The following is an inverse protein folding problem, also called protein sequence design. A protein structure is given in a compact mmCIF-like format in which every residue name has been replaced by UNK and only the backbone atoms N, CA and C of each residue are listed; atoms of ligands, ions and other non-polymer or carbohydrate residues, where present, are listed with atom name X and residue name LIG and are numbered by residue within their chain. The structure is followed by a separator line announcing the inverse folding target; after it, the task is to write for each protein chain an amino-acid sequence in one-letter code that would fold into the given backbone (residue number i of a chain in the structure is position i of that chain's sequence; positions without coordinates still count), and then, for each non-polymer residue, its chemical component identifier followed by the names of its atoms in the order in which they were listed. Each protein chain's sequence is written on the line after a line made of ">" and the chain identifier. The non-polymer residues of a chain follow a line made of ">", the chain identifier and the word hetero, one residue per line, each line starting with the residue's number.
data_IF_551531859885
#
_entry.id   IF_551531859885
#
_cell.length_a   1.000
_cell.length_b   1.000
_cell.length_c   1.000
_cell.angle_alpha   90.00
_cell.angle_beta   90.00
_cell.angle_gamma   90.00
#
_symmetry.space_group_name_H-M   'P 1'
#
loop_
_entity.id
_entity.type
_entity.pdbx_description
1 polymer ?
#
# COMPACT_ATOMS: atom_id res chain seq x y z
N UNK A 1 9.74 -22.10 -3.01
CA UNK A 1 9.55 -20.78 -2.70
C UNK A 1 8.75 -19.94 -2.22
N UNK A 2 8.66 -19.37 -1.59
CA UNK A 2 8.30 -18.42 -0.99
C UNK A 2 8.41 -16.99 -1.71
N UNK A 3 7.18 -16.38 -1.84
CA UNK A 3 6.90 -15.68 -3.14
C UNK A 3 7.68 -14.43 -1.95
N UNK A 4 8.62 -13.46 -2.75
CA UNK A 4 9.59 -12.94 -2.82
C UNK A 4 8.29 -11.25 -2.17
N UNK A 5 7.37 -11.39 -2.73
CA UNK A 5 6.38 -10.57 -1.84
C UNK A 5 4.78 -11.05 -1.87
N UNK A 6 4.25 -10.08 -1.06
CA UNK A 6 2.69 -10.76 -0.51
C UNK A 6 2.09 -9.45 -0.93
N UNK A 7 0.65 -9.77 -1.73
CA UNK A 7 -0.46 -9.65 -2.38
C UNK A 7 -1.00 -8.77 -0.75
N UNK A 8 -1.26 -8.08 -0.18
CA UNK A 8 -2.17 -7.77 1.22
C UNK A 8 -3.81 -7.35 1.07
N UNK A 9 -4.03 -6.86 -0.26
CA UNK A 9 -5.33 -6.33 -0.58
C UNK A 9 -5.03 -5.87 -2.30
N UNK A 10 -6.27 -6.13 -2.78
CA UNK A 10 -6.76 -5.90 -3.82
C UNK A 10 -7.95 -5.37 -4.24
N UNK A 11 -8.27 -3.73 -4.36
CA UNK A 11 -9.37 -3.45 -4.18
C UNK A 11 -10.10 -2.29 -5.12
N UNK A 12 -11.44 -2.46 -5.41
CA UNK A 12 -12.16 -1.08 -6.34
C UNK A 12 -12.36 0.16 -5.71
N UNK A 13 -12.48 1.02 -6.31
CA UNK A 13 -12.82 2.20 -5.39
C UNK A 13 -14.17 2.45 -5.90
N UNK A 14 -15.48 2.69 -4.89
CA UNK A 14 -16.62 2.91 -5.36
C UNK A 14 -16.51 4.72 -5.13
N UNK A 15 -16.40 5.08 -3.94
CA UNK A 15 -16.74 6.41 -3.51
C UNK A 15 -15.53 7.26 -3.86
N UNK A 16 -15.69 8.59 -4.58
CA UNK A 16 -14.72 9.85 -4.99
C UNK A 16 -13.87 9.08 -6.45
N UNK A 17 -13.40 8.75 -6.71
CA UNK A 17 -12.65 8.35 -8.24
C UNK A 17 -12.84 6.56 -8.51
N UNK A 18 -14.11 6.65 -9.29
CA UNK A 18 -14.37 4.78 -9.93
C UNK A 18 -13.73 4.68 -11.03
N UNK A 19 -13.62 3.57 -11.02
CA UNK A 19 -13.03 2.53 -11.66
C UNK A 19 -11.35 3.16 -11.44
N UNK A 20 -11.29 3.13 -10.22
CA UNK A 20 -9.91 2.88 -9.60
C UNK A 20 -9.91 1.80 -9.44
N UNK A 21 -8.84 1.12 -9.30
CA UNK A 21 -7.91 -0.17 -8.23
C UNK A 21 -6.58 0.33 -7.31
N UNK A 22 -6.96 0.23 -6.12
CA UNK A 22 -5.86 0.06 -5.47
C UNK A 22 -5.34 -1.31 -4.86
N UNK A 23 -3.86 -1.25 -5.32
CA UNK A 23 -3.96 -2.75 -4.33
C UNK A 23 -2.03 -2.42 -3.49
N UNK A 24 -2.51 -3.07 -2.40
CA UNK A 24 -1.17 -3.05 -1.73
C UNK A 24 -0.35 -4.24 -1.24
N UNK A 25 1.07 -4.18 -1.79
CA UNK A 25 2.05 -5.34 -1.90
C UNK A 25 3.10 -5.16 -0.65
N UNK A 26 3.16 -6.42 0.16
CA UNK A 26 4.66 -6.31 0.67
C UNK A 26 5.74 -6.79 0.38
N UNK A 27 6.67 -6.05 0.15
CA UNK A 27 8.29 -6.45 -0.14
C UNK A 27 8.80 -7.40 1.23
N UNK A 28 9.06 -8.40 1.67
CA UNK A 28 10.08 -9.09 2.48
C UNK A 28 11.45 -8.58 2.84
N UNK A 29 12.03 -8.21 1.73
CA UNK A 29 13.18 -8.30 1.19
C UNK A 29 13.75 -6.86 1.40
N UNK A 30 12.79 -5.77 2.08
CA UNK A 30 13.08 -4.61 2.32
C UNK A 30 13.33 -4.06 0.35
N UNK A 31 14.66 -3.41 0.29
CA UNK A 31 14.60 -2.58 -0.84
C UNK A 31 15.47 -3.43 -1.75
N UNK A 32 16.00 -4.47 -1.41
CA UNK A 32 16.45 -5.22 -2.27
C UNK A 32 15.60 -6.25 -3.18
N UNK A 33 14.18 -6.60 -2.52
CA UNK A 33 13.22 -7.25 -3.03
C UNK A 33 12.36 -5.90 -4.07
N UNK A 34 12.26 -4.71 -3.51
CA UNK A 34 11.48 -4.14 -4.69
C UNK A 34 12.71 -3.65 -5.58
N UNK A 35 14.07 -3.75 -5.78
CA UNK A 35 14.96 -3.86 -7.04
C UNK A 35 14.80 -4.95 -7.32
N UNK A 36 14.79 -5.83 -7.04
CA UNK A 36 14.45 -7.19 -7.80
C UNK A 36 12.96 -7.07 -8.81
N UNK A 37 12.23 -6.91 -8.03
CA UNK A 37 11.25 -6.43 -9.00
C UNK A 37 11.11 -5.54 -10.23
N UNK A 38 11.27 -4.71 -9.73
CA UNK A 38 11.71 -3.42 -10.88
C UNK A 38 12.81 -4.42 -11.99
N UNK A 39 14.00 -5.17 -11.80
CA UNK A 39 14.81 -5.37 -12.81
C UNK A 39 13.47 -6.47 -13.77
N UNK A 40 12.88 -7.26 -12.57
CA UNK A 40 11.45 -8.35 -13.32
C UNK A 40 10.62 -7.58 -14.64
N UNK A 41 9.82 -6.65 -13.91
CA UNK A 41 8.95 -6.00 -14.76
C UNK A 41 9.97 -5.32 -15.90
N UNK A 42 11.32 -4.70 -16.04
CA UNK A 42 12.15 -4.31 -17.30
C UNK A 42 12.78 -5.61 -18.26
N UNK A 43 12.85 -6.61 -17.41
CA UNK A 43 13.83 -7.77 -18.34
C UNK A 43 12.68 -9.09 -18.30
N UNK A 44 11.89 -9.75 -17.43
CA UNK A 44 10.94 -10.46 -18.16
C UNK A 44 9.73 -9.99 -18.91
N UNK A 45 9.86 -10.92 -20.25
CA UNK A 45 9.03 -11.06 -21.87
C UNK A 45 7.34 -10.77 -21.02
N UNK A 46 7.32 -11.53 -20.31
CA UNK A 46 5.77 -11.89 -20.03
C UNK A 46 5.32 -10.49 -19.41
N UNK A 47 6.05 -10.64 -18.50
CA UNK A 47 5.44 -8.94 -17.35
C UNK A 47 5.42 -7.56 -18.71
N UNK A 48 6.41 -7.71 -19.16
CA UNK A 48 6.51 -6.33 -20.20
C UNK A 48 5.63 -6.25 -21.01
N UNK A 49 5.07 -7.89 -21.50
CA UNK A 49 3.59 -7.73 -22.34
C UNK A 49 2.53 -7.60 -21.36
N UNK A 50 2.51 -7.88 -20.54
CA UNK A 50 0.92 -7.30 -19.68
C UNK A 50 1.15 -6.08 -19.25
N UNK A 51 2.48 -5.36 -19.05
CA UNK A 51 2.62 -4.08 -18.69
C UNK A 51 1.60 -3.68 -19.94
N UNK A 52 2.29 -3.65 -21.25
CA UNK A 52 1.84 -2.95 -22.52
C UNK A 52 0.13 -3.07 -22.56
N UNK A 53 -0.20 -4.29 -22.31
CA UNK A 53 -1.76 -4.29 -22.74
C UNK A 53 -2.31 -3.58 -21.80
N UNK A 54 -2.02 -3.84 -20.35
CA UNK A 54 -2.43 -3.05 -19.27
C UNK A 54 -2.42 -1.40 -19.73
N UNK A 55 -1.12 -1.01 -20.01
CA UNK A 55 -1.30 0.45 -20.49
C UNK A 55 -1.88 0.88 -21.56
N UNK A 56 -2.99 0.02 -22.39
CA UNK A 56 -3.91 0.32 -23.33
C UNK A 56 -5.02 1.04 -22.75
N UNK A 57 -5.83 0.33 -21.54
CA UNK A 57 -6.63 0.75 -21.05
C UNK A 57 -6.60 1.74 -19.31
N UNK A 58 -5.36 1.49 -19.23
CA UNK A 58 -4.82 2.68 -17.72
C UNK A 58 -5.16 4.46 -18.50
N UNK A 59 -5.58 4.81 -17.82
CA UNK A 59 -5.26 6.99 -17.70
C UNK A 59 -4.68 6.87 -17.21
N UNK A 60 -4.16 6.10 -15.84
CA UNK A 60 -2.79 6.91 -15.06
C UNK A 60 -2.65 6.05 -13.91
N UNK A 61 -1.63 5.66 -13.49
CA UNK A 61 -0.89 4.95 -12.74
C UNK A 61 -0.18 5.70 -11.56
N UNK A 62 -0.23 5.63 -10.49
CA UNK A 62 0.53 6.14 -9.24
C UNK A 62 1.41 4.97 -8.05
N UNK A 63 2.12 4.61 -7.90
CA UNK A 63 3.13 3.92 -7.16
C UNK A 63 3.66 4.46 -6.09
N UNK A 64 3.46 4.34 -4.50
CA UNK A 64 4.02 4.85 -3.72
C UNK A 64 4.72 3.76 -2.97
N UNK A 65 6.08 3.77 -2.06
CA UNK A 65 6.42 3.28 -1.41
C UNK A 65 6.40 4.22 -0.07
N UNK A 66 6.06 2.80 1.06
CA UNK A 66 5.99 3.07 2.41
C UNK A 66 6.21 2.30 3.33
N UNK A 67 6.48 2.92 4.49
CA UNK A 67 6.74 2.28 5.62
C UNK A 67 5.53 1.86 6.48
N UNK A 68 5.26 1.21 7.23
CA UNK A 68 4.54 0.73 8.44
C UNK A 68 4.77 1.41 9.49
N UNK A 69 4.15 2.47 10.43
CA UNK A 69 4.07 2.39 11.59
C UNK A 69 4.56 1.30 12.56
N UNK A 70 5.36 1.42 13.26
CA UNK A 70 5.04 0.35 14.09
C UNK A 70 4.31 -0.06 15.39
N UNK A 71 3.64 1.29 15.59
CA UNK A 71 2.20 0.45 16.88
C UNK A 71 1.07 0.17 15.63
N UNK A 72 0.84 0.32 14.54
CA UNK A 72 0.12 -0.35 13.55
C UNK A 72 -0.06 -2.01 13.73
N UNK A 73 1.78 -2.44 13.20
CA UNK A 73 1.55 -3.70 13.24
C UNK A 73 1.64 -4.31 11.64
N UNK A 74 1.80 -5.70 11.29
CA UNK A 74 1.68 -5.83 10.06
C UNK A 74 1.06 -6.09 9.48
N UNK A 75 0.29 -5.19 8.36
CA UNK A 75 -1.06 -5.63 7.87
C UNK A 75 -1.56 -6.70 7.52
N UNK A 76 -3.04 -7.16 7.34
CA UNK A 76 -3.41 -8.63 7.28
C UNK A 76 -4.57 -9.11 6.29
N UNK A 77 -4.82 -9.55 5.67
CA UNK A 77 -5.53 -10.16 4.66
C UNK A 77 -6.84 -10.02 5.76
N UNK A 78 -7.93 -9.41 4.86
CA UNK A 78 -9.18 -9.37 5.89
C UNK A 78 -10.58 -10.31 4.94
N UNK A 79 -11.43 -10.80 5.74
CA UNK A 79 -12.18 -11.56 4.64
C UNK A 79 -12.98 -10.42 3.52
N UNK A 80 -13.19 -11.14 2.19
CA UNK A 80 -13.50 -10.38 1.11
C UNK A 80 -14.59 -9.08 1.40
N UNK A 81 -15.66 -9.76 2.42
CA UNK A 81 -16.43 -8.30 2.84
C UNK A 81 -16.69 -7.46 2.94
N UNK A 82 -15.47 -6.44 3.92
CA UNK A 82 -15.19 -5.84 4.55
C UNK A 82 -14.76 -4.76 3.64
N UNK A 83 -15.60 -3.50 3.82
CA UNK A 83 -15.16 -2.02 3.46
C UNK A 83 -14.19 -1.15 3.68
N UNK A 84 -13.67 -0.32 3.11
CA UNK A 84 -12.35 -0.11 3.61
C UNK A 84 -12.17 1.55 3.28
N UNK A 85 -12.27 2.14 4.30
CA UNK A 85 -11.76 3.86 3.67
C UNK A 85 -10.14 4.26 3.56
N UNK A 86 -9.63 4.23 2.21
CA UNK A 86 -8.47 5.04 2.72
C UNK A 86 -8.20 6.19 2.44
N UNK A 87 -7.55 6.86 3.28
CA UNK A 87 -6.68 8.11 3.39
C UNK A 87 -5.58 8.45 3.28
N UNK A 88 -5.40 10.14 2.39
CA UNK A 88 -3.91 10.09 2.18
C UNK A 88 -3.58 11.60 2.94
N UNK A 89 -2.70 11.81 3.75
CA UNK A 89 -2.28 13.21 4.40
C UNK A 89 -1.30 13.69 3.80
N UNK A 90 -1.38 15.21 3.63
CA UNK A 90 0.20 15.71 3.18
C UNK A 90 -0.16 16.49 4.73
N UNK A 91 1.33 16.28 5.45
CA UNK A 91 2.23 16.76 6.42
C UNK A 91 2.90 17.84 6.07
N UNK A 92 2.88 18.50 7.11
CA UNK A 92 3.83 19.68 7.02
C UNK A 92 5.72 19.34 7.30
N UNK A 93 6.16 20.00 6.63
CA UNK A 93 7.81 19.13 6.77
C UNK A 93 8.05 19.61 8.49
N UNK A 94 8.77 18.28 9.17
CA UNK A 94 9.22 18.34 10.56
C UNK A 94 7.88 18.00 11.13
N UNK A 95 6.61 17.62 10.71
CA UNK A 95 5.38 16.73 11.74
C UNK A 95 5.17 15.61 11.64
N UNK A 96 5.92 14.65 10.93
CA UNK A 96 5.76 13.42 11.24
C UNK A 96 5.72 12.55 12.42
N UNK A 97 6.71 13.24 13.34
CA UNK A 97 6.92 12.17 14.89
C UNK A 97 5.80 12.93 15.67
N UNK A 98 5.15 13.97 15.51
CA UNK A 98 4.20 14.63 16.34
C UNK A 98 2.72 14.26 15.88
N UNK A 99 2.54 13.78 14.25
CA UNK A 99 1.42 13.49 13.75
C UNK A 99 1.36 11.89 14.30
N UNK A 100 2.21 11.19 14.16
CA UNK A 100 2.24 9.63 14.32
C UNK A 100 1.91 9.18 15.96
N UNK A 101 2.73 10.58 16.77
CA UNK A 101 2.01 10.28 18.13
C UNK A 101 0.50 10.32 18.68
N UNK A 102 0.07 11.17 18.02
CA UNK A 102 -1.19 11.63 18.00
C UNK A 102 -2.11 10.77 17.33
N UNK A 103 -1.51 10.13 16.31
CA UNK A 103 -2.36 8.87 15.80
C UNK A 103 -2.42 7.05 16.19
N UNK A 104 -1.07 7.22 17.02
CA UNK A 104 -0.81 5.90 18.10
C UNK A 104 -1.94 6.52 18.65
N UNK A 105 -2.09 6.98 19.70
CA UNK A 105 -3.27 7.26 20.98
C UNK A 105 -4.49 7.03 20.25
N UNK A 106 -4.49 7.84 18.72
CA UNK A 106 -6.16 7.69 18.25
C UNK A 106 -6.75 5.59 17.82
N UNK A 107 -5.81 5.25 17.56
CA UNK A 107 -6.24 3.64 17.13
C UNK A 107 -6.14 2.67 17.80
N UNK A 108 -5.55 2.69 19.20
CA UNK A 108 -6.00 1.99 20.18
C UNK A 108 -7.52 1.96 20.45
N UNK A 109 -8.17 2.93 20.28
CA UNK A 109 -9.69 2.86 20.43
C UNK A 109 -10.12 2.10 19.14
N UNK A 110 -9.99 2.18 17.90
CA UNK A 110 -10.21 1.65 16.58
C UNK A 110 -9.42 0.10 16.43
N UNK A 111 -8.72 -0.13 17.39
CA UNK A 111 -8.33 -1.51 17.43
C UNK A 111 -9.43 -2.52 18.58
N UNK A 112 -9.60 -1.78 19.29
CA UNK A 112 -10.85 -2.29 20.11
C UNK A 112 -12.04 -3.11 19.24
N UNK A 113 -12.77 -1.79 18.16
CA UNK A 113 -13.47 -2.39 17.07
C UNK A 113 -13.13 -3.37 15.88
N UNK A 114 -11.47 -3.59 16.10
CA UNK A 114 -11.45 -4.70 14.87
C UNK A 114 -11.16 -3.66 13.70
N UNK A 115 -10.77 -2.03 13.89
CA UNK A 115 -10.40 -1.50 12.68
C UNK A 115 -9.31 -1.05 11.90
N UNK A 116 -8.04 -1.19 12.94
CA UNK A 116 -6.91 -1.68 12.36
C UNK A 116 -6.21 -2.34 10.85
N UNK A 117 -5.78 -1.58 10.13
CA UNK A 117 -5.72 -2.62 9.11
C UNK A 117 -4.27 -1.82 8.68
N UNK A 118 -3.84 -1.18 8.10
CA UNK A 118 -2.92 -1.01 7.95
C UNK A 118 -2.48 1.03 8.49
N UNK A 119 -1.64 1.54 8.48
CA UNK A 119 -1.09 2.55 8.87
C UNK A 119 0.43 3.02 8.20
N UNK A 120 0.32 3.97 7.47
CA UNK A 120 1.83 4.32 6.29
C UNK A 120 2.38 5.15 6.13
N UNK A 121 3.87 5.32 6.02
CA UNK A 121 4.44 6.88 5.62
C UNK A 121 5.12 6.80 4.55
N UNK A 122 5.52 7.40 4.02
CA UNK A 122 6.94 7.78 3.03
C UNK A 122 8.14 8.33 3.93
N UNK A 123 8.81 8.01 3.19
CA UNK A 123 10.18 8.88 3.75
C UNK A 123 10.93 9.51 2.99
N UNK A 124 10.50 9.04 1.68
CA UNK A 124 10.88 10.55 0.36
C UNK A 124 9.04 10.92 -0.24
N UNK A 125 9.16 11.84 -0.03
CA UNK A 125 7.83 12.62 -0.33
C UNK A 125 8.16 13.08 -2.01
#
# INVERSE_FOLDING_TARGET
>A
MSAEFDLLGSWTVFYSNRDQAVHLWRYKHGYEGIDRTMNDLLTVDTVKKLERELGQVLLRRDNVLAKSFSYWGEPRPRQPSNIYELRTYTLRPGTLIEWGAAWARGIEYRREANQDVGGFFTQVG
#
